data_IF_490066845596
#
_entry.id   IF_490066845596
#
_cell.length_a   1.000
_cell.length_b   1.000
_cell.length_c   1.000
_cell.angle_alpha   90.00
_cell.angle_beta   90.00
_cell.angle_gamma   90.00
#
_symmetry.space_group_name_H-M   'P 1'
#
loop_
_entity.id
_entity.type
_entity.pdbx_description
1 polymer ?
#
# COMPACT_ATOMS: atom_id res chain seq x y z
N UNK A 1 5.98 16.76 42.53
CA UNK A 1 6.25 15.75 41.66
C UNK A 1 5.11 15.86 40.75
N UNK A 2 5.51 16.08 39.55
CA UNK A 2 4.48 16.35 38.46
C UNK A 2 4.82 14.81 37.76
N UNK A 3 3.94 14.56 37.59
CA UNK A 3 3.78 12.78 37.13
C UNK A 3 3.73 13.62 35.58
N UNK A 4 4.02 13.16 34.59
CA UNK A 4 4.54 13.05 33.21
C UNK A 4 3.99 12.45 32.30
N UNK A 5 2.99 12.09 32.07
CA UNK A 5 2.50 10.70 31.48
C UNK A 5 2.47 10.90 29.76
N UNK A 6 3.27 10.40 29.46
CA UNK A 6 3.90 10.53 27.90
C UNK A 6 3.19 9.36 27.53
N UNK A 7 1.80 10.34 27.12
CA UNK A 7 1.15 9.32 26.01
C UNK A 7 2.13 8.66 25.23
N UNK A 8 2.56 7.22 25.15
CA UNK A 8 2.97 6.75 23.92
C UNK A 8 1.97 6.94 22.94
N UNK A 9 1.80 7.35 22.07
CA UNK A 9 0.98 7.16 20.90
C UNK A 9 1.17 5.87 19.77
N UNK A 10 0.86 4.89 19.99
CA UNK A 10 1.25 3.52 18.88
C UNK A 10 0.37 3.86 18.06
N UNK A 11 0.03 4.68 17.37
CA UNK A 11 -0.70 4.44 15.54
C UNK A 11 0.59 3.83 14.92
N UNK A 12 0.14 2.97 13.72
CA UNK A 12 0.65 2.52 12.84
C UNK A 12 1.22 1.39 13.17
N UNK A 13 0.50 -0.15 13.99
CA UNK A 13 0.86 -1.64 13.71
C UNK A 13 -0.46 -2.18 12.95
N UNK A 14 -1.55 -2.06 13.43
CA UNK A 14 -2.73 -2.28 13.14
C UNK A 14 -3.29 -2.63 12.07
N UNK A 15 -2.86 -1.25 11.25
CA UNK A 15 -3.78 -1.90 9.85
C UNK A 15 -3.05 -1.92 8.71
N UNK A 16 -1.67 -2.48 8.40
CA UNK A 16 -1.46 -3.01 7.22
C UNK A 16 -1.62 -4.49 6.66
N UNK A 17 -2.64 -5.25 8.05
CA UNK A 17 -3.26 -6.51 7.81
C UNK A 17 -4.94 -6.24 7.68
N UNK A 18 -5.26 -5.15 7.72
CA UNK A 18 -6.85 -4.41 7.34
C UNK A 18 -6.84 -4.81 5.81
N UNK A 19 -7.81 -5.22 5.43
CA UNK A 19 -8.40 -5.46 3.79
C UNK A 19 -8.69 -3.95 3.73
N UNK A 20 -8.46 -2.93 2.05
CA UNK A 20 -8.58 -1.70 1.88
C UNK A 20 -9.59 -1.24 2.02
N UNK A 21 -10.87 -2.11 1.69
CA UNK A 21 -11.95 -1.34 1.78
C UNK A 21 -12.20 -1.06 3.55
N UNK A 22 -12.13 -2.35 4.07
CA UNK A 22 -12.47 -1.90 5.64
C UNK A 22 -11.76 -0.76 6.33
N UNK A 23 -10.52 -0.32 5.66
CA UNK A 23 -9.80 0.68 6.11
C UNK A 23 -10.51 1.81 5.87
N UNK A 24 -10.62 2.21 4.41
CA UNK A 24 -11.47 3.50 3.90
C UNK A 24 -12.63 3.78 4.80
N UNK A 25 -13.43 2.54 5.00
CA UNK A 25 -14.66 2.74 5.56
C UNK A 25 -15.18 3.42 6.86
N UNK A 26 -13.40 3.32 7.50
CA UNK A 26 -13.93 3.71 8.91
C UNK A 26 -12.87 5.32 9.10
N UNK A 27 -12.45 5.97 7.33
CA UNK A 27 -11.29 6.79 8.02
C UNK A 27 -11.34 8.14 6.87
N UNK A 28 -11.12 9.03 7.64
CA UNK A 28 -11.80 10.32 6.36
C UNK A 28 -10.39 10.21 5.33
N UNK A 29 -11.15 10.13 3.42
CA UNK A 29 -10.54 9.91 2.82
C UNK A 29 -10.03 11.79 2.01
N UNK A 30 -10.33 12.57 2.90
CA UNK A 30 -9.97 14.09 2.79
C UNK A 30 -8.84 13.83 3.45
N UNK A 31 -8.14 13.27 4.34
CA UNK A 31 -7.28 13.34 5.65
C UNK A 31 -6.09 13.04 5.08
N UNK A 32 -4.89 13.90 4.37
CA UNK A 32 -3.49 13.31 4.26
C UNK A 32 -3.17 12.10 4.90
N UNK A 33 -3.17 11.58 5.85
CA UNK A 33 -2.94 10.36 6.32
C UNK A 33 -3.80 9.05 6.09
N UNK A 34 -4.64 9.37 5.05
CA UNK A 34 -5.37 8.25 5.08
C UNK A 34 -4.69 8.22 3.37
N UNK A 35 -4.88 9.09 3.01
CA UNK A 35 -4.51 9.58 1.36
C UNK A 35 -3.24 8.92 1.16
N UNK A 36 -2.09 9.02 1.88
CA UNK A 36 -0.76 8.53 2.72
C UNK A 36 -0.52 6.98 2.65
N UNK A 37 -1.84 6.59 3.40
CA UNK A 37 -1.68 4.69 3.41
C UNK A 37 -2.12 4.39 2.34
N UNK A 38 -3.07 4.66 1.70
CA UNK A 38 -3.94 4.20 1.01
C UNK A 38 -2.66 4.14 -0.78
N UNK A 39 -2.16 5.34 -0.84
CA UNK A 39 -1.05 5.31 -1.66
C UNK A 39 0.21 4.38 -1.46
N UNK A 40 0.42 4.41 0.02
CA UNK A 40 1.76 2.85 0.06
C UNK A 40 1.23 1.82 -0.45
N UNK A 41 -0.22 1.39 0.19
CA UNK A 41 -0.66 0.49 -0.18
C UNK A 41 -0.97 -0.10 -1.76
N UNK A 42 -1.29 0.47 -2.48
CA UNK A 42 -1.54 0.53 -3.63
C UNK A 42 0.07 0.58 -4.68
N UNK A 43 1.35 1.09 -4.48
CA UNK A 43 2.44 0.97 -4.24
C UNK A 43 2.48 -0.54 -4.35
N UNK A 44 2.53 -1.22 -3.39
CA UNK A 44 2.67 -2.32 -3.00
C UNK A 44 2.07 -3.54 -3.96
N UNK A 45 1.02 -2.79 -3.99
CA UNK A 45 -0.05 -4.34 -4.96
C UNK A 45 0.19 -3.98 -6.08
N UNK A 46 0.62 -3.14 -6.81
CA UNK A 46 1.30 -2.87 -8.06
C UNK A 46 2.51 -3.58 -8.08
N UNK A 47 3.27 -3.10 -6.90
CA UNK A 47 4.35 -4.36 -7.29
C UNK A 47 4.72 -5.84 -7.07
N UNK A 48 3.31 -6.37 -5.96
CA UNK A 48 3.32 -7.44 -6.12
C UNK A 48 2.54 -7.92 -7.35
N UNK A 49 1.60 -7.12 -8.56
CA UNK A 49 1.12 -7.76 -9.49
C UNK A 49 2.04 -8.13 -10.33
N UNK A 50 3.06 -7.14 -10.73
CA UNK A 50 3.83 -7.02 -11.28
C UNK A 50 5.06 -8.14 -11.58
N UNK A 51 4.80 -8.66 -10.03
CA UNK A 51 6.16 -9.84 -9.61
C UNK A 51 5.28 -10.95 -9.74
N UNK A 52 4.30 -11.14 -10.00
CA UNK A 52 3.21 -12.35 -10.23
C UNK A 52 3.16 -12.97 -12.20
N UNK A 53 3.23 -11.33 -12.42
CA UNK A 53 2.83 -11.56 -13.71
C UNK A 53 4.66 -11.58 -14.67
N UNK A 54 5.46 -11.06 -14.29
CA UNK A 54 6.57 -10.65 -14.88
C UNK A 54 6.96 -12.16 -15.55
N UNK A 55 6.70 -13.19 -15.76
CA UNK A 55 7.05 -14.54 -16.19
C UNK A 55 6.62 -14.61 -17.53
N UNK A 56 5.28 -13.82 -17.56
CA UNK A 56 3.95 -14.63 -18.23
C UNK A 56 3.39 -13.61 -19.06
N UNK A 57 3.96 -11.77 -18.61
CA UNK A 57 3.58 -10.94 -19.59
C UNK A 57 4.66 -10.15 -19.24
N UNK A 58 5.67 -9.42 -19.41
CA UNK A 58 7.00 -8.76 -19.28
C UNK A 58 6.53 -7.32 -19.87
N UNK A 59 5.51 -6.95 -20.40
CA UNK A 59 4.69 -5.70 -20.85
C UNK A 59 3.99 -5.12 -19.62
N UNK A 60 3.15 -6.15 -19.44
CA UNK A 60 2.11 -5.07 -18.07
C UNK A 60 2.80 -5.48 -17.04
N UNK A 61 3.67 -6.33 -16.72
CA UNK A 61 4.68 -6.57 -15.67
C UNK A 61 5.29 -5.32 -15.42
N UNK A 62 5.73 -4.42 -16.66
CA UNK A 62 6.82 -3.22 -16.28
C UNK A 62 6.21 -2.11 -16.37
N UNK A 63 4.80 -2.02 -16.90
CA UNK A 63 3.37 -0.87 -17.14
C UNK A 63 3.27 -0.94 -15.23
N UNK A 64 3.10 -2.07 -14.57
CA UNK A 64 2.56 -2.29 -13.67
C UNK A 64 3.65 -1.52 -12.06
N UNK A 65 4.82 -1.84 -12.11
CA UNK A 65 5.93 -1.46 -11.68
C UNK A 65 6.26 -0.29 -11.74
N UNK A 66 5.87 0.69 -13.14
CA UNK A 66 6.04 2.22 -13.21
C UNK A 66 5.25 2.48 -11.97
N UNK A 67 3.47 1.98 -12.52
CA UNK A 67 2.51 2.82 -11.52
C UNK A 67 2.51 2.54 -9.90
N UNK A 68 3.25 1.42 -9.68
CA UNK A 68 3.73 1.15 -8.46
C UNK A 68 4.46 2.03 -7.95
N UNK A 69 5.80 2.48 -8.56
CA UNK A 69 6.40 4.45 -8.20
C UNK A 69 5.98 4.98 -8.28
N UNK A 70 5.45 5.38 -8.73
CA UNK A 70 4.44 6.59 -9.09
C UNK A 70 3.74 6.85 -8.25
N UNK A 71 3.04 5.81 -7.67
CA UNK A 71 2.43 5.76 -6.20
C UNK A 71 3.28 5.98 -5.11
N UNK A 72 4.21 5.06 -4.97
CA UNK A 72 5.10 5.34 -3.86
C UNK A 72 5.73 6.99 -3.85
N UNK A 73 6.12 7.49 -5.07
CA UNK A 73 6.68 8.98 -5.05
C UNK A 73 5.58 10.27 -4.60
N UNK A 74 4.02 9.53 -5.10
CA UNK A 74 3.25 10.52 -4.93
C UNK A 74 2.95 10.31 -3.23
N UNK A 75 3.07 9.40 -2.59
CA UNK A 75 3.13 8.67 -0.95
C UNK A 75 4.11 9.88 -0.27
N UNK A 76 5.46 9.79 -0.72
CA UNK A 76 6.19 10.68 -0.53
C UNK A 76 5.76 12.42 -0.05
N UNK A 77 5.75 12.78 -1.46
CA UNK A 77 5.19 13.68 -1.86
C UNK A 77 4.21 14.52 -0.75
N UNK A 78 2.95 13.86 -0.59
CA UNK A 78 1.93 14.10 0.75
C UNK A 78 2.38 13.79 1.78
N UNK A 79 3.77 12.55 2.61
CA UNK A 79 4.66 12.93 3.49
C UNK A 79 5.42 14.18 3.67
N UNK A 80 6.15 14.55 2.65
CA UNK A 80 6.78 15.78 2.97
C UNK A 80 5.88 17.11 2.95
N UNK A 81 4.99 17.14 2.41
CA UNK A 81 3.69 18.58 2.79
C UNK A 81 2.69 18.00 4.36
N UNK A 82 1.85 17.08 3.95
CA UNK A 82 0.91 16.94 5.39
C UNK A 82 1.76 16.53 6.61
N UNK A 83 2.56 16.01 6.45
CA UNK A 83 2.93 15.58 7.84
C UNK A 83 4.57 15.99 7.99
N UNK A 84 4.65 16.85 7.19
CA UNK A 84 6.24 18.13 7.59
C UNK A 84 7.67 17.35 7.27
N UNK A 85 7.28 16.09 7.15
CA UNK A 85 8.61 15.17 7.46
C UNK A 85 10.35 15.39 5.71
N UNK A 86 10.93 15.36 6.31
CA UNK A 86 12.12 15.54 5.25
C UNK A 86 12.37 14.70 4.46
N UNK A 87 12.44 14.97 2.94
CA UNK A 87 12.35 13.63 1.75
C UNK A 87 12.97 12.78 2.12
N UNK A 88 14.09 12.63 2.69
CA UNK A 88 14.86 11.52 2.96
C UNK A 88 14.24 10.60 3.62
N UNK A 89 13.78 11.40 5.06
CA UNK A 89 12.51 10.07 5.99
C UNK A 89 11.51 9.85 5.44
N UNK A 90 10.77 10.41 4.63
CA UNK A 90 9.69 10.19 3.77
C UNK A 90 10.54 9.16 2.99
N UNK A 91 10.68 9.26 2.19
CA UNK A 91 11.83 8.24 1.20
C UNK A 91 12.06 6.94 1.63
N UNK A 92 12.57 6.85 3.16
CA UNK A 92 12.94 5.51 3.61
C UNK A 92 12.11 4.86 4.33
N UNK A 93 10.91 5.43 4.90
CA UNK A 93 9.76 5.07 5.61
C UNK A 93 8.89 4.17 4.51
N UNK A 94 8.73 5.25 3.20
CA UNK A 94 7.66 5.09 2.12
C UNK A 94 8.07 3.39 1.67
N UNK A 95 9.75 3.41 1.43
CA UNK A 95 10.13 2.21 0.99
C UNK A 95 9.61 0.96 1.70
N UNK A 96 10.27 1.46 2.83
CA UNK A 96 10.25 0.08 3.95
C UNK A 96 8.38 -0.07 4.44
N UNK A 97 7.62 0.49 4.29
CA UNK A 97 6.73 0.07 4.03
C UNK A 97 5.68 -0.56 2.98
N UNK A 98 6.32 0.00 1.88
CA UNK A 98 6.29 -1.03 0.18
C UNK A 98 6.69 -2.22 0.73
N UNK A 99 7.80 -2.70 1.00
CA UNK A 99 8.66 -4.13 1.40
C UNK A 99 7.74 -4.89 2.49
N UNK A 100 6.97 -4.27 3.16
CA UNK A 100 6.26 -5.07 4.66
C UNK A 100 5.40 -5.38 3.90
N UNK A 101 4.74 -4.41 3.17
CA UNK A 101 2.91 -4.72 2.55
C UNK A 101 3.06 -5.20 1.41
N UNK A 102 4.15 -5.45 0.55
CA UNK A 102 4.42 -6.41 -0.54
C UNK A 102 4.68 -7.94 -0.28
N UNK A 103 5.53 -7.90 1.13
CA UNK A 103 5.83 -9.80 1.38
C UNK A 103 4.64 -9.89 1.86
N UNK A 104 3.42 -9.37 2.83
CA UNK A 104 2.54 -9.53 2.91
C UNK A 104 1.38 -10.13 1.51
N UNK A 105 1.39 -9.49 0.59
CA UNK A 105 0.93 -9.90 -0.13
C UNK A 105 1.75 -11.26 -1.07
N UNK A 106 2.60 -11.11 -1.04
CA UNK A 106 3.33 -12.35 -1.40
C UNK A 106 2.82 -13.35 -0.84
N UNK A 107 2.86 -13.57 0.79
CA UNK A 107 2.53 -14.40 1.74
C UNK A 107 0.52 -15.13 1.37
N UNK A 108 0.21 -14.12 1.51
CA UNK A 108 -1.41 -14.52 0.97
C UNK A 108 -1.92 -14.87 -0.14
N UNK A 109 -1.09 -14.35 -1.05
CA UNK A 109 -1.43 -14.50 -2.30
C UNK A 109 -0.93 -16.05 -3.19
N UNK A 110 0.26 -16.63 -2.21
CA UNK A 110 0.53 -17.77 -2.02
C UNK A 110 -0.48 -19.10 -1.35
N UNK A 111 -1.02 -18.47 -0.62
CA UNK A 111 -2.10 -19.35 0.29
C UNK A 111 -3.08 -19.38 -0.84
N UNK A 112 -3.53 -18.19 -1.57
CA UNK A 112 -4.40 -18.00 -2.45
C UNK A 112 -4.20 -19.13 -3.31
N UNK A 113 -3.22 -19.03 -3.71
CA UNK A 113 -2.66 -19.46 -5.16
C UNK A 113 -2.69 -21.41 -5.19
N UNK A 114 -2.80 -21.81 -3.56
CA UNK A 114 -2.51 -23.04 -3.21
C UNK A 114 -3.89 -23.50 -2.86
N UNK A 115 -4.57 -22.48 -2.66
CA UNK A 115 -6.45 -22.91 -2.70
C UNK A 115 -7.10 -22.76 -3.80
N UNK A 116 -6.95 -22.08 -4.81
CA UNK A 116 -8.20 -22.14 -6.19
C UNK A 116 -6.85 -21.83 -7.37
N UNK A 117 -5.63 -21.56 -7.34
CA UNK A 117 -4.64 -21.92 -8.60
C UNK A 117 -4.96 -19.76 -9.04
N UNK A 118 -5.32 -19.20 -8.12
CA UNK A 118 -5.13 -17.73 -8.53
C UNK A 118 -4.62 -16.70 -7.01
N UNK A 119 -3.84 -15.68 -7.71
CA UNK A 119 -2.85 -14.89 -6.67
C UNK A 119 -4.02 -14.01 -6.32
N UNK A 120 -5.30 -13.76 -6.96
CA UNK A 120 -5.98 -12.46 -6.56
C UNK A 120 -7.18 -12.96 -6.38
N UNK A 121 -7.80 -13.57 -7.40
CA UNK A 121 -9.39 -14.12 -7.13
C UNK A 121 -9.95 -14.88 -6.43
N UNK A 122 -11.28 -14.36 -5.41
CA UNK A 122 -11.63 -14.75 -4.41
C UNK A 122 -10.70 -14.80 -2.98
N UNK A 123 -9.97 -13.57 -2.91
CA UNK A 123 -8.94 -12.57 -1.61
C UNK A 123 -9.56 -11.13 -1.68
N UNK A 124 -9.15 -10.43 -0.54
CA UNK A 124 -9.10 -9.63 -0.21
C UNK A 124 -7.91 -8.34 -1.41
N UNK A 125 -7.06 -9.29 -1.78
CA UNK A 125 -6.31 -8.79 -2.85
C UNK A 125 -7.35 -8.50 -3.65
N UNK A 126 -7.89 -8.77 -4.38
CA UNK A 126 -8.77 -8.78 -5.91
C UNK A 126 -9.59 -7.22 -5.66
N UNK A 127 -9.74 -6.98 -3.88
CA UNK A 127 -10.50 -5.75 -4.36
C UNK A 127 -10.02 -4.89 -3.49
N UNK A 128 -8.87 -5.13 -2.92
CA UNK A 128 -7.82 -3.49 -2.90
C UNK A 128 -7.17 -3.33 -4.54
N UNK A 129 -6.97 -4.28 -5.08
CA UNK A 129 -6.49 -3.67 -6.76
C UNK A 129 -7.62 -3.46 -7.08
N UNK A 130 -9.10 -3.40 -7.03
CA UNK A 130 -9.92 -2.67 -7.85
C UNK A 130 -10.33 -1.12 -6.95
N UNK A 131 -9.70 -0.89 -5.85
CA UNK A 131 -9.66 0.11 -4.99
C UNK A 131 -8.85 0.83 -5.65
N UNK A 132 -7.67 0.67 -6.04
CA UNK A 132 -6.09 1.13 -6.79
C UNK A 132 -6.40 1.10 -8.05
N UNK A 133 -6.85 0.16 -8.68
CA UNK A 133 -7.15 1.08 -10.06
C UNK A 133 -8.21 2.02 -10.46
N UNK A 134 -8.75 2.90 -9.53
CA UNK A 134 -9.58 4.28 -9.62
C UNK A 134 -8.67 4.96 -9.13
N UNK A 135 -7.37 4.80 -8.78
CA UNK A 135 -6.33 6.32 -8.76
C UNK A 135 -5.62 6.00 -10.09
N UNK A 136 -5.32 5.16 -10.80
CA UNK A 136 -4.68 5.21 -11.79
C UNK A 136 -5.26 5.19 -13.68
N UNK A 137 -6.48 4.89 -13.07
CA UNK A 137 -7.65 4.81 -14.26
C UNK A 137 -7.69 6.62 -14.89
N UNK A 138 -7.06 6.97 -15.99
CA UNK A 138 -7.43 8.30 -16.91
C UNK A 138 -8.76 8.61 -16.66
N UNK A 139 -9.13 10.17 -16.27
CA UNK A 139 -10.67 9.99 -16.55
C UNK A 139 -10.28 10.96 -18.31
#
# INVERSE_FOLDING_TARGET
>A
MTLCLIFSTNYAKGDLNLPLKQYLENENIEKGSTQINLLKRCSAIYAYASAVILKTDAVSSKNFIEISNNLLFKSVELMVIDEEKKLEDAQREAENNRKLLFNNYIKDGKKNWEKNKSHFKGSYISDDMSICSKLVEDK
#
